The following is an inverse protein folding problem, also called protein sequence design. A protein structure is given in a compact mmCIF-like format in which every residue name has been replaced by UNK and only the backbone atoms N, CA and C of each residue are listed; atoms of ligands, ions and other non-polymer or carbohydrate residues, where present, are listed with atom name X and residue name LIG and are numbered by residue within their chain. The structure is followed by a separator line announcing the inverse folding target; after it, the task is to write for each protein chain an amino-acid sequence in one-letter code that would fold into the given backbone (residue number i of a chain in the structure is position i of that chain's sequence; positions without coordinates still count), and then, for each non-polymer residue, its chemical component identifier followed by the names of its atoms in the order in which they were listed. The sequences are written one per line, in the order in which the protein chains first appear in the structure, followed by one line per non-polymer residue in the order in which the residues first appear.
data_IF_662858792885
#
_entry.id   IF_662858792885
#
_cell.length_a   1.000
_cell.length_b   1.000
_cell.length_c   1.000
_cell.angle_alpha   90.00
_cell.angle_beta   90.00
_cell.angle_gamma   90.00
#
_symmetry.space_group_name_H-M   'P 1'
#
loop_
_entity.id
_entity.type
_entity.pdbx_description
1 polymer ?
#
# COMPACT_ATOMS: atom_id res chain seq x y z
N UNK A 1 3.83 16.35 1.46
CA UNK A 1 4.53 16.19 0.40
C UNK A 1 4.08 14.66 -0.52
N UNK A 2 3.54 14.07 -1.54
CA UNK A 2 3.90 13.01 -2.09
C UNK A 2 5.17 12.68 -2.95
N UNK A 3 5.14 10.86 -2.51
CA UNK A 3 6.15 10.30 -3.14
C UNK A 3 5.94 9.59 -4.07
N UNK A 4 6.18 9.70 -5.57
CA UNK A 4 5.91 8.87 -6.29
C UNK A 4 6.77 8.04 -6.42
N UNK A 5 5.94 6.27 -6.89
CA UNK A 5 6.75 5.54 -6.84
C UNK A 5 6.07 4.24 -8.22
N UNK A 6 7.05 3.68 -8.91
CA UNK A 6 5.98 2.67 -9.99
C UNK A 6 6.48 1.30 -8.99
N UNK A 7 5.44 0.96 -9.01
CA UNK A 7 5.15 -0.45 -8.81
C UNK A 7 4.33 -1.76 -9.61
N UNK A 8 4.73 -2.70 -9.51
CA UNK A 8 4.04 -4.02 -10.41
C UNK A 8 2.74 -4.32 -9.60
N UNK A 9 1.29 -4.67 -10.28
CA UNK A 9 0.69 -4.77 -9.85
C UNK A 9 -0.14 -5.88 -10.68
N UNK A 10 0.12 -7.28 -10.40
CA UNK A 10 -0.92 -8.13 -11.07
C UNK A 10 -0.39 -7.83 -12.47
N UNK A 11 1.46 -7.98 -12.69
CA UNK A 11 2.10 -7.76 -13.85
C UNK A 11 2.16 -6.70 -14.98
N UNK A 12 1.44 -5.23 -14.22
CA UNK A 12 0.97 -4.21 -14.72
C UNK A 12 1.64 -3.27 -14.06
N UNK A 13 2.75 -2.23 -14.47
CA UNK A 13 3.30 -1.09 -13.70
C UNK A 13 2.69 -0.02 -14.16
N UNK A 14 2.20 0.19 -12.39
CA UNK A 14 1.43 1.70 -12.09
C UNK A 14 2.44 2.47 -11.54
N UNK A 15 1.51 3.41 -11.89
CA UNK A 15 2.74 4.56 -10.40
C UNK A 15 1.48 4.58 -8.84
N UNK A 16 2.19 5.08 -8.37
CA UNK A 16 1.42 5.34 -7.01
C UNK A 16 2.16 6.41 -6.25
N UNK A 17 1.61 7.11 -5.93
CA UNK A 17 1.39 8.53 -4.96
C UNK A 17 1.01 8.34 -3.56
N UNK A 18 1.83 8.67 -2.87
CA UNK A 18 1.26 8.78 -0.99
C UNK A 18 2.77 9.28 -0.17
N UNK A 19 2.05 9.92 0.62
CA UNK A 19 2.55 10.28 1.47
C UNK A 19 3.92 10.05 2.30
N UNK A 20 5.20 10.33 2.46
CA UNK A 20 5.90 9.40 3.01
C UNK A 20 6.08 8.49 4.35
N UNK A 21 5.29 8.91 4.96
CA UNK A 21 4.57 8.43 6.35
C UNK A 21 4.08 6.75 5.70
N UNK A 22 2.99 6.87 4.90
CA UNK A 22 2.18 6.17 4.45
C UNK A 22 3.31 4.80 3.83
N UNK A 23 4.57 5.23 2.81
CA UNK A 23 5.36 4.24 2.50
C UNK A 23 6.05 3.93 3.31
N UNK A 24 6.56 4.53 4.22
CA UNK A 24 7.05 3.65 5.41
C UNK A 24 6.49 3.04 6.49
N UNK A 25 4.97 3.00 6.89
CA UNK A 25 3.95 2.19 6.88
C UNK A 25 3.65 1.09 5.99
N UNK A 26 4.07 1.02 4.77
CA UNK A 26 3.71 -0.15 4.50
C UNK A 26 5.24 -0.98 4.36
N UNK A 27 6.21 -0.17 4.30
CA UNK A 27 7.26 -1.25 4.56
C UNK A 27 7.50 -1.80 6.10
N UNK A 28 6.70 -1.67 6.75
CA UNK A 28 6.81 -1.64 8.31
C UNK A 28 5.89 -3.14 8.06
N UNK A 29 4.56 -2.86 7.67
CA UNK A 29 3.73 -4.05 7.99
C UNK A 29 4.02 -5.25 6.56
N UNK A 30 4.31 -4.68 5.43
CA UNK A 30 5.16 -6.20 4.46
C UNK A 30 5.91 -6.90 5.23
N UNK A 31 7.01 -5.88 6.14
CA UNK A 31 8.13 -6.72 7.01
C UNK A 31 7.52 -7.80 7.53
N UNK A 32 6.43 -7.22 8.43
CA UNK A 32 5.98 -7.77 9.69
C UNK A 32 4.94 -8.92 8.98
N UNK A 33 4.41 -9.22 7.89
CA UNK A 33 4.03 -10.11 7.19
C UNK A 33 4.73 -10.91 6.15
N UNK A 34 6.11 -10.44 6.48
CA UNK A 34 7.23 -11.29 5.31
C UNK A 34 7.06 -11.02 3.89
N UNK A 35 6.13 -10.04 3.50
CA UNK A 35 6.12 -10.31 1.73
C UNK A 35 6.53 -8.89 1.08
N UNK A 36 6.76 -8.76 -0.08
CA UNK A 36 7.05 -7.35 -0.62
C UNK A 36 5.82 -6.73 -0.40
N UNK A 37 6.21 -5.17 -0.54
CA UNK A 37 5.49 -3.82 -0.67
C UNK A 37 4.40 -4.25 -1.95
N UNK A 38 4.69 -4.81 -2.79
CA UNK A 38 3.82 -5.04 -4.22
C UNK A 38 3.04 -6.16 -4.02
N UNK A 39 3.31 -7.25 -2.71
CA UNK A 39 2.70 -8.07 -2.91
C UNK A 39 1.45 -7.41 -1.81
N UNK A 40 1.74 -7.05 -0.54
CA UNK A 40 0.34 -5.74 -0.09
C UNK A 40 0.22 -5.25 -1.01
N UNK A 41 0.51 -4.54 -1.61
CA UNK A 41 -0.43 -3.77 -2.54
C UNK A 41 -1.21 -4.23 -3.39
N UNK A 42 -1.12 -5.25 -3.81
CA UNK A 42 -1.27 -6.13 -4.79
C UNK A 42 -2.94 -6.92 -4.07
N UNK A 43 -2.67 -7.48 -2.74
CA UNK A 43 -3.74 -7.85 -2.25
C UNK A 43 -4.86 -6.41 -1.67
N UNK A 44 -4.28 -5.54 -1.11
CA UNK A 44 -5.35 -3.95 -1.08
C UNK A 44 -6.01 -3.93 -2.41
N UNK A 45 -5.73 -3.96 -3.65
CA UNK A 45 -5.62 -4.02 -4.92
C UNK A 45 -6.60 -4.68 -5.30
N UNK A 46 -6.79 -5.83 -4.88
CA UNK A 46 -8.16 -6.89 -5.40
C UNK A 46 -9.45 -6.96 -4.37
N UNK A 47 -9.16 -6.04 -3.50
CA UNK A 47 -9.99 -5.92 -2.41
C UNK A 47 -10.33 -4.43 -2.32
N UNK A 48 -10.24 -3.74 -3.36
CA UNK A 48 -10.54 -1.62 -3.03
C UNK A 48 -12.08 -1.89 -3.55
N UNK A 49 -12.83 -0.77 -3.32
CA UNK A 49 -13.54 -0.22 -4.10
C UNK A 49 -13.53 1.32 -4.16
N UNK A 50 -12.22 1.75 -3.95
CA UNK A 50 -12.08 3.31 -4.56
C UNK A 50 -10.88 3.24 -5.05
N UNK A 51 -10.22 3.97 -5.07
CA UNK A 51 -8.91 4.36 -5.61
C UNK A 51 -8.18 3.74 -4.96
N UNK A 52 -6.61 3.40 -5.40
CA UNK A 52 -5.63 2.14 -4.65
C UNK A 52 -4.99 3.42 -3.72
N UNK A 53 -4.96 4.57 -3.67
CA UNK A 53 -4.19 5.24 -2.92
C UNK A 53 -5.02 5.33 -1.56
N UNK A 54 -6.34 6.07 -2.00
CA UNK A 54 -7.65 6.02 -0.70
C UNK A 54 -7.33 4.67 0.11
N UNK A 55 -7.49 3.32 -0.74
CA UNK A 55 -7.98 2.12 -0.28
C UNK A 55 -6.38 1.68 0.33
N UNK A 56 -5.82 1.92 0.21
CA UNK A 56 -4.22 1.56 1.08
C UNK A 56 -3.90 2.57 2.23
N UNK A 57 -4.29 4.05 2.39
CA UNK A 57 -4.64 4.76 3.51
C UNK A 57 -5.70 4.17 4.61
N UNK A 58 -6.39 3.90 3.70
CA UNK A 58 -7.82 3.49 4.86
C UNK A 58 -7.39 2.04 5.17
N UNK A 59 -6.78 0.78 4.73
CA UNK A 59 -5.90 -0.34 5.29
C UNK A 59 -5.13 0.09 6.31
N UNK A 60 -4.23 1.43 5.91
CA UNK A 60 -3.14 1.24 7.07
C UNK A 60 -3.57 2.44 8.54
N UNK A 61 -4.60 2.90 7.72
CA UNK A 61 -5.50 3.16 9.25
C UNK A 61 -6.14 1.97 9.87
N UNK A 62 -6.91 1.27 9.20
CA UNK A 62 -7.21 0.02 10.15
C UNK A 62 -6.16 -0.82 10.91
N UNK A 63 -5.66 -1.14 9.84
CA UNK A 63 -4.36 -1.74 10.63
C UNK A 63 -3.83 -1.26 12.35
N UNK A 64 -3.30 0.13 11.78
CA UNK A 64 -3.07 0.66 13.33
C UNK A 64 -4.05 0.70 14.21
N UNK A 65 -5.11 1.10 14.11
CA UNK A 65 -6.11 1.07 14.84
C UNK A 65 -6.62 -0.03 15.99
N UNK A 66 -6.02 -1.45 15.14
CA UNK A 66 -6.71 -2.78 15.78
C UNK A 66 -6.37 -3.18 16.76
N UNK A 67 -4.64 -2.30 17.12
CA UNK A 67 -3.96 -2.26 18.05
C UNK A 67 -3.72 -1.40 19.10
#
# INVERSE_FOLDING_TARGET
MLIKKSITIKKHRTSLSLEKEFWNALKIIAKEKKCSIENLVTKIDSERKASLASSIRVYLLKFYMKN
#
